data_IF_341741066974
#
_entry.id   IF_341741066974
#
_cell.length_a   1.000
_cell.length_b   1.000
_cell.length_c   1.000
_cell.angle_alpha   90.00
_cell.angle_beta   90.00
_cell.angle_gamma   90.00
#
_symmetry.space_group_name_H-M   'P 1'
#
loop_
_entity.id
_entity.type
_entity.pdbx_description
1 polymer ?
#
# COMPACT_ATOMS: atom_id res chain seq x y z
N UNK A 1 -3.98 28.80 10.07
CA UNK A 1 -3.01 28.58 10.40
C UNK A 1 -1.56 28.99 9.28
N UNK A 2 -1.14 29.30 8.42
CA UNK A 2 -0.38 29.48 7.44
C UNK A 2 0.50 28.55 7.37
N UNK A 3 0.45 27.64 7.16
CA UNK A 3 1.36 26.52 6.62
C UNK A 3 2.43 26.93 5.82
N UNK A 4 3.84 27.40 5.77
CA UNK A 4 3.97 27.99 4.87
C UNK A 4 4.90 26.69 4.02
N UNK A 5 4.40 27.16 2.90
CA UNK A 5 4.70 26.18 1.22
C UNK A 5 5.84 25.15 1.74
N UNK A 6 6.74 26.56 1.48
CA UNK A 6 8.10 26.09 1.44
C UNK A 6 8.46 24.62 2.00
N UNK A 7 8.19 23.90 2.94
CA UNK A 7 8.69 22.32 3.44
C UNK A 7 8.24 21.42 2.35
N UNK A 8 7.14 21.72 2.01
CA UNK A 8 6.58 20.17 1.17
C UNK A 8 7.45 19.74 0.13
N UNK A 9 7.12 18.78 -0.43
CA UNK A 9 7.54 17.92 -1.59
C UNK A 9 9.28 18.15 -1.41
N UNK A 10 10.27 17.21 -2.13
CA UNK A 10 11.12 17.62 -2.19
C UNK A 10 12.10 18.31 -2.96
N UNK A 11 13.19 18.99 -2.73
CA UNK A 11 13.91 19.89 -3.28
C UNK A 11 14.15 19.51 -4.87
N UNK A 12 14.50 18.10 -5.53
CA UNK A 12 14.14 18.03 -6.78
C UNK A 12 12.07 17.92 -7.60
N UNK A 13 11.41 17.86 -6.32
CA UNK A 13 10.36 18.06 -7.00
C UNK A 13 10.14 19.96 -7.68
N UNK A 14 10.33 20.43 -6.34
CA UNK A 14 9.81 21.86 -6.49
C UNK A 14 11.03 22.51 -7.93
N UNK A 15 11.77 22.32 -7.62
CA UNK A 15 12.82 22.25 -9.44
C UNK A 15 12.17 21.86 -10.44
N UNK A 16 11.44 20.75 -10.56
CA UNK A 16 11.02 20.38 -12.11
C UNK A 16 9.56 21.26 -12.11
N UNK A 17 8.92 21.45 -10.53
CA UNK A 17 7.34 22.08 -11.09
C UNK A 17 8.18 23.98 -11.29
N UNK A 18 9.18 24.29 -10.55
CA UNK A 18 9.60 26.00 -11.61
C UNK A 18 9.80 25.29 -12.81
N UNK A 19 10.34 24.41 -13.27
CA UNK A 19 11.23 24.25 -14.72
C UNK A 19 9.97 24.11 -15.95
N UNK A 20 8.81 23.53 -15.06
CA UNK A 20 7.40 22.94 -15.83
C UNK A 20 6.43 24.15 -15.67
N UNK A 21 6.81 24.93 -14.98
CA UNK A 21 6.04 26.13 -14.84
C UNK A 21 4.58 25.73 -13.99
N UNK A 22 4.77 24.48 -13.32
CA UNK A 22 3.64 23.72 -12.53
C UNK A 22 3.61 23.99 -11.10
N UNK A 23 4.11 25.25 -10.83
CA UNK A 23 4.21 25.34 -9.65
C UNK A 23 3.28 25.51 -8.11
N UNK A 24 2.31 26.66 -8.99
CA UNK A 24 1.09 27.29 -8.22
C UNK A 24 -0.14 25.69 -8.42
N UNK A 25 0.12 24.62 -9.04
CA UNK A 25 -0.80 23.76 -9.32
C UNK A 25 -0.55 22.55 -8.15
N UNK A 26 1.10 22.52 -7.88
CA UNK A 26 1.60 21.42 -6.81
C UNK A 26 1.03 22.42 -5.52
N UNK A 27 1.56 23.63 -5.50
CA UNK A 27 0.69 23.99 -4.23
C UNK A 27 -0.45 24.37 -4.06
N UNK A 28 -1.61 23.87 -4.43
CA UNK A 28 -3.04 23.97 -4.74
C UNK A 28 -3.10 22.30 -4.28
N UNK A 29 -2.68 21.36 -5.12
CA UNK A 29 -2.36 19.89 -4.57
C UNK A 29 -1.80 19.92 -2.76
N UNK A 30 -0.74 20.34 -2.51
CA UNK A 30 -0.13 19.95 -1.01
C UNK A 30 -0.92 20.89 -0.50
N UNK A 31 -1.83 22.08 -0.39
CA UNK A 31 -2.77 22.88 -0.02
C UNK A 31 -4.22 21.93 0.36
N UNK A 32 -4.85 21.42 -0.25
CA UNK A 32 -5.94 20.89 -0.32
C UNK A 32 -6.29 19.59 -0.46
N UNK A 33 -4.94 18.90 -0.34
CA UNK A 33 -4.87 17.62 -0.31
C UNK A 33 -3.97 16.62 0.41
N UNK A 34 -3.35 17.30 0.96
CA UNK A 34 -2.09 16.69 1.96
C UNK A 34 -2.14 16.68 3.67
N UNK A 35 -2.34 16.61 4.23
CA UNK A 35 -2.89 16.03 5.82
C UNK A 35 -1.51 15.92 6.45
N UNK A 36 -1.21 16.36 7.51
CA UNK A 36 -0.26 16.40 8.46
C UNK A 36 -0.34 15.27 9.44
N UNK A 37 -1.62 14.92 9.54
CA UNK A 37 -2.53 14.22 10.13
C UNK A 37 -3.46 13.46 9.23
N UNK A 38 -3.83 12.21 10.13
CA UNK A 38 -5.32 11.37 9.67
C UNK A 38 -6.56 12.07 9.52
N UNK A 39 -7.51 12.12 8.87
CA UNK A 39 -9.01 12.65 9.08
C UNK A 39 -9.36 11.44 9.85
N UNK A 40 -10.58 11.29 10.40
CA UNK A 40 -11.41 10.40 10.85
C UNK A 40 -11.78 9.35 9.36
N UNK A 41 -11.92 9.81 8.47
CA UNK A 41 -12.62 8.77 6.65
C UNK A 41 -10.83 8.07 7.15
N UNK A 42 -9.63 8.73 6.86
CA UNK A 42 -8.69 8.02 6.69
C UNK A 42 -8.21 6.85 7.46
N UNK A 43 -8.23 7.37 8.82
CA UNK A 43 -8.49 6.03 9.79
C UNK A 43 -9.08 5.31 9.65
N UNK A 44 -10.78 5.46 9.67
CA UNK A 44 -11.88 4.18 9.06
C UNK A 44 -11.65 3.44 7.21
N UNK A 45 -10.70 4.50 6.76
CA UNK A 45 -10.66 3.45 5.79
C UNK A 45 -9.17 2.65 5.96
N UNK A 46 -8.51 3.55 6.33
CA UNK A 46 -6.81 2.14 6.97
C UNK A 46 -7.63 1.11 7.40
N UNK A 47 -8.36 1.16 8.68
CA UNK A 47 -9.24 0.08 9.35
C UNK A 47 -9.91 -1.29 8.34
N UNK A 48 -10.31 -0.84 7.43
CA UNK A 48 -11.00 -1.86 6.64
C UNK A 48 -9.84 -2.57 6.08
N UNK A 49 -8.80 -1.68 5.55
CA UNK A 49 -8.08 -2.75 4.14
C UNK A 49 -7.46 -4.02 5.36
N UNK A 50 -7.74 -5.31 3.69
CA UNK A 50 -6.73 -6.37 4.23
C UNK A 50 -5.34 -6.10 3.32
N UNK A 51 -4.33 -5.35 2.91
CA UNK A 51 -3.53 -4.76 2.38
C UNK A 51 -3.09 -3.69 2.51
N UNK A 52 -1.62 -3.33 2.25
CA UNK A 52 -1.11 -2.68 2.36
C UNK A 52 0.48 -2.71 1.68
N UNK A 53 1.25 -1.58 0.97
CA UNK A 53 2.35 -1.60 0.13
C UNK A 53 3.07 -0.54 0.58
N UNK A 54 4.31 -1.23 1.66
CA UNK A 54 4.91 -0.57 2.24
C UNK A 54 6.81 -0.09 1.57
N UNK A 55 7.19 0.89 1.34
CA UNK A 55 7.84 1.52 1.22
C UNK A 55 9.22 1.31 2.09
N UNK A 56 10.44 1.24 1.61
CA UNK A 56 11.36 1.80 3.27
C UNK A 56 12.82 1.70 1.54
N UNK A 57 13.77 2.22 2.34
CA UNK A 57 15.27 2.61 1.49
C UNK A 57 15.91 2.31 2.79
N UNK A 58 17.07 1.41 2.74
CA UNK A 58 18.52 2.15 3.39
C UNK A 58 19.07 3.12 3.48
N UNK A 59 20.17 3.28 4.39
CA UNK A 59 21.24 4.45 4.41
C UNK A 59 21.94 4.80 3.13
N UNK A 60 21.61 4.04 1.75
CA UNK A 60 22.55 4.41 0.60
C UNK A 60 21.26 4.82 -0.72
N UNK A 61 20.12 4.38 -0.33
CA UNK A 61 18.39 4.81 -0.85
C UNK A 61 18.58 3.51 -1.63
N UNK A 62 18.88 2.53 -1.19
CA UNK A 62 18.31 1.18 -2.02
C UNK A 62 17.20 1.01 -1.68
N UNK A 63 15.83 0.98 -2.19
CA UNK A 63 14.57 0.80 -2.53
C UNK A 63 14.14 -0.51 -1.80
N UNK A 64 13.17 -1.12 -1.67
CA UNK A 64 12.50 -2.56 -1.10
C UNK A 64 10.60 -1.81 -1.42
N UNK A 65 9.74 -2.82 -2.09
CA UNK A 65 8.49 -2.56 -1.39
C UNK A 65 8.22 -4.00 -0.87
N UNK A 66 7.59 -3.97 -0.02
CA UNK A 66 7.35 -5.47 0.43
C UNK A 66 5.30 -5.01 0.65
N UNK A 67 4.89 -5.88 0.29
CA UNK A 67 3.66 -6.45 0.64
C UNK A 67 3.01 -6.57 1.73
N UNK A 68 2.41 -5.98 2.58
CA UNK A 68 2.11 -6.19 3.69
C UNK A 68 0.23 -6.77 3.53
N UNK A 69 0.12 -7.92 4.38
CA UNK A 69 -1.32 -8.55 4.39
C UNK A 69 -1.69 -9.12 5.58
N UNK A 70 -3.30 -8.71 6.41
CA UNK A 70 -4.27 -9.39 7.17
C UNK A 70 -5.51 -9.83 7.32
N UNK A 71 -5.98 -9.40 8.12
CA UNK A 71 -7.43 -8.98 8.42
C UNK A 71 -7.81 -7.56 8.46
N UNK A 72 -8.68 -7.14 8.14
CA UNK A 72 -9.07 -5.80 8.56
C UNK A 72 -8.71 -5.26 10.07
N UNK A 73 -8.41 -4.36 9.80
CA UNK A 73 -7.63 -3.64 11.15
C UNK A 73 -6.20 -3.94 11.25
N UNK A 74 -5.16 -4.97 10.49
CA UNK A 74 -3.73 -5.04 10.89
C UNK A 74 -3.02 -3.96 11.10
N UNK A 75 -3.34 -2.83 9.95
CA UNK A 75 -2.59 -1.68 10.32
C UNK A 75 -3.83 -1.12 11.60
N UNK A 76 -3.04 -1.33 12.43
CA UNK A 76 -4.10 -0.19 13.81
C UNK A 76 -3.32 1.31 13.40
N UNK A 77 -4.70 2.14 14.01
CA UNK A 77 -4.31 3.24 13.90
C UNK A 77 -4.78 3.58 15.69
N UNK A 78 -3.37 4.11 15.90
CA UNK A 78 -3.45 4.48 17.42
C UNK A 78 -3.75 6.07 17.57
N UNK A 79 -3.73 6.86 16.99
CA UNK A 79 -3.98 8.32 17.10
C UNK A 79 -3.93 8.40 15.87
N UNK A 80 -4.35 10.38 15.70
CA UNK A 80 -4.45 10.97 14.17
C UNK A 80 -3.10 11.36 13.63
N UNK A 81 -2.05 10.97 14.45
CA UNK A 81 -0.58 10.83 14.39
C UNK A 81 0.25 9.65 14.15
N UNK A 82 -0.26 8.40 14.02
CA UNK A 82 0.25 7.63 14.71
C UNK A 82 -0.68 5.98 14.06
N UNK A 83 0.05 5.29 13.80
CA UNK A 83 -0.13 4.33 12.81
C UNK A 83 0.60 3.17 13.18
N UNK A 84 0.60 1.68 13.37
CA UNK A 84 1.50 0.93 13.36
C UNK A 84 0.51 -0.77 12.49
N UNK A 85 1.65 -1.47 12.65
CA UNK A 85 1.32 -2.76 12.02
C UNK A 85 2.30 -3.76 12.91
N UNK A 86 2.14 -5.19 12.74
CA UNK A 86 2.65 -6.25 13.34
C UNK A 86 3.72 -6.54 12.24
N UNK A 87 4.84 -6.86 12.79
CA UNK A 87 5.64 -7.22 12.26
C UNK A 87 6.15 -9.44 12.16
N UNK A 88 5.76 -10.27 11.57
CA UNK A 88 5.76 -11.31 12.10
C UNK A 88 7.27 -11.99 11.82
N UNK A 89 7.30 -13.72 12.58
CA UNK A 89 8.59 -14.09 11.74
C UNK A 89 8.37 -14.46 9.92
N UNK A 90 8.83 -14.18 9.42
CA UNK A 90 9.18 -14.41 7.80
C UNK A 90 10.09 -15.20 7.51
N UNK A 91 10.92 -14.83 6.05
CA UNK A 91 11.69 -15.78 5.65
C UNK A 91 13.36 -15.18 6.40
N UNK A 92 13.30 -14.17 7.16
CA UNK A 92 14.74 -13.86 7.64
C UNK A 92 15.36 -13.13 6.85
N UNK A 93 14.79 -12.14 5.79
CA UNK A 93 15.49 -11.77 4.99
C UNK A 93 15.24 -10.31 5.69
N UNK A 94 14.21 -9.98 6.39
CA UNK A 94 14.12 -8.70 7.06
C UNK A 94 14.52 -7.26 6.44
N UNK A 95 14.43 -7.37 5.35
CA UNK A 95 14.53 -6.20 4.53
C UNK A 95 14.03 -4.67 5.13
N UNK A 96 12.86 -5.03 5.14
CA UNK A 96 12.63 -3.63 5.75
C UNK A 96 12.68 -2.80 7.20
N UNK A 97 12.31 -4.05 8.07
CA UNK A 97 13.25 -3.94 9.44
C UNK A 97 14.36 -3.73 9.78
N UNK A 98 15.37 -3.89 8.37
CA UNK A 98 16.92 -3.56 8.64
C UNK A 98 17.12 -2.05 7.98
N UNK A 99 16.06 -1.71 6.68
CA UNK A 99 15.86 -0.47 6.13
C UNK A 99 15.46 0.28 7.02
N UNK A 100 14.48 0.19 8.03
CA UNK A 100 14.21 1.38 8.78
C UNK A 100 15.16 1.61 10.10
N UNK A 101 15.62 0.22 10.34
CA UNK A 101 16.85 0.34 11.37
C UNK A 101 17.76 1.95 11.14
N UNK A 102 18.06 1.82 9.75
CA UNK A 102 18.97 2.27 9.08
C UNK A 102 18.75 4.17 8.58
N UNK A 103 17.61 4.33 8.24
CA UNK A 103 16.70 4.88 7.42
C UNK A 103 15.06 5.07 7.38
N UNK A 104 14.61 5.90 8.94
CA UNK A 104 13.09 5.45 9.67
C UNK A 104 12.54 6.51 8.65
N UNK A 105 12.49 6.57 7.08
CA UNK A 105 11.18 7.20 6.18
C UNK A 105 10.93 6.26 5.80
N UNK A 106 9.57 6.06 5.22
CA UNK A 106 8.81 5.07 4.80
C UNK A 106 7.66 5.76 4.23
N UNK A 107 7.16 5.06 3.36
CA UNK A 107 5.75 5.61 2.84
C UNK A 107 5.04 4.19 2.31
N UNK A 108 3.79 3.98 2.72
CA UNK A 108 2.71 3.82 2.85
C UNK A 108 1.27 3.77 1.94
N UNK A 109 1.38 2.76 0.87
CA UNK A 109 -0.12 3.04 0.08
C UNK A 109 -1.08 1.71 0.07
N UNK A 110 -2.67 2.36 0.77
CA UNK A 110 -3.41 1.76 0.56
C UNK A 110 -4.54 2.00 -0.58
N UNK A 111 -4.51 0.48 -1.09
CA UNK A 111 -5.66 0.58 -2.40
C UNK A 111 -6.69 -0.28 -2.44
N UNK A 112 -7.70 0.69 -2.30
CA UNK A 112 -9.12 -0.09 -2.54
C UNK A 112 -9.43 -0.32 -4.03
N UNK A 113 -9.60 -1.55 -4.44
CA UNK A 113 -9.36 -2.18 -5.85
C UNK A 113 -11.36 -2.10 -6.15
N UNK A 114 -12.45 -2.57 -5.00
CA UNK A 114 -13.90 -2.51 -5.23
C UNK A 114 -14.44 -1.65 -5.07
N UNK A 115 -14.51 -1.25 -3.84
CA UNK A 115 -15.82 0.01 -3.45
C UNK A 115 -15.51 1.48 -3.76
N UNK A 116 -13.99 1.92 -3.16
CA UNK A 116 -14.22 3.39 -3.06
C UNK A 116 -12.97 3.65 -4.31
N UNK A 117 -12.31 2.72 -4.37
CA UNK A 117 -11.36 3.02 -6.13
C UNK A 117 -10.27 3.85 -5.80
N UNK A 118 -9.55 4.37 -4.02
CA UNK A 118 -9.13 5.17 -4.09
C UNK A 118 -7.50 4.25 -3.50
N UNK A 119 -6.37 5.56 -3.87
CA UNK A 119 -5.45 5.30 -3.40
C UNK A 119 -4.99 6.50 -1.86
N UNK A 120 -5.07 5.63 -0.77
CA UNK A 120 -4.43 6.75 0.48
C UNK A 120 -2.78 6.21 0.77
N UNK A 121 -2.04 7.48 0.55
CA UNK A 121 -0.77 7.56 1.04
C UNK A 121 -0.47 8.07 2.28
N UNK A 122 0.64 7.12 2.76
CA UNK A 122 0.54 8.17 4.42
C UNK A 122 2.69 7.95 4.50
N UNK A 123 3.06 8.83 4.49
CA UNK A 123 4.65 8.64 4.69
C UNK A 123 4.83 9.20 6.09
N UNK A 124 5.97 9.18 6.94
CA UNK A 124 6.25 9.51 7.84
C UNK A 124 7.30 8.36 8.29
N UNK A 125 7.41 8.48 10.05
CA UNK A 125 8.83 8.30 10.46
C UNK A 125 8.20 7.07 10.54
N UNK A 126 9.33 6.07 11.10
CA UNK A 126 9.24 4.49 11.23
C UNK A 126 10.00 3.85 12.56
N UNK A 127 9.64 3.58 13.72
CA UNK A 127 10.40 2.79 14.59
C UNK A 127 10.03 1.12 14.95
N UNK A 128 10.47 0.41 15.42
CA UNK A 128 10.44 -1.28 15.40
C UNK A 128 10.39 -1.07 17.30
N UNK A 129 9.31 -1.38 17.39
CA UNK A 129 9.47 -1.72 19.23
C UNK A 129 8.88 -3.45 19.15
N UNK A 130 9.26 -3.98 20.56
CA UNK A 130 9.36 -5.26 20.82
C UNK A 130 7.81 -5.67 20.77
N UNK A 131 7.19 -6.76 20.83
CA UNK A 131 5.87 -7.29 20.80
C UNK A 131 5.23 -6.87 22.54
N UNK A 132 5.94 -7.69 23.58
CA UNK A 132 6.07 -7.32 24.64
C UNK A 132 5.51 -6.25 25.48
N UNK A 133 6.42 -5.50 24.85
CA UNK A 133 6.64 -4.02 25.42
C UNK A 133 5.29 -2.99 24.91
N UNK A 134 5.35 -3.10 23.35
CA UNK A 134 3.95 -2.82 22.74
C UNK A 134 2.77 -3.07 23.23
N UNK A 135 2.31 -4.16 23.73
CA UNK A 135 1.39 -5.07 23.97
C UNK A 135 1.23 -4.52 25.36
N UNK A 136 1.97 -3.76 26.40
CA UNK A 136 2.02 -3.16 27.50
C UNK A 136 1.27 -2.24 27.56
N UNK A 137 2.12 -1.30 26.69
CA UNK A 137 1.41 0.26 26.13
C UNK A 137 0.38 0.27 25.80
N UNK A 138 -0.33 -0.79 24.44
CA UNK A 138 -1.59 -1.02 23.89
C UNK A 138 -2.34 -2.49 24.02
N UNK A 139 -3.05 -2.57 24.97
CA UNK A 139 -3.19 -3.60 25.64
C UNK A 139 -4.69 -4.19 24.54
N UNK A 140 -4.65 -3.55 23.57
CA UNK A 140 -5.70 -3.71 22.71
C UNK A 140 -5.63 -4.20 21.27
N UNK A 141 -4.45 -4.12 21.00
CA UNK A 141 -3.52 -4.46 19.92
C UNK A 141 -4.32 -5.76 19.02
N UNK A 142 -4.08 -5.48 18.14
CA UNK A 142 -4.86 -7.16 17.83
C UNK A 142 -3.80 -8.55 17.99
N UNK A 143 -4.79 -9.64 18.01
CA UNK A 143 -4.16 -10.45 18.34
C UNK A 143 -4.27 -11.81 17.14
N UNK A 144 -3.19 -12.18 16.66
CA UNK A 144 -3.45 -13.19 15.44
C UNK A 144 -3.92 -14.32 15.76
N UNK A 145 -5.01 -14.47 15.50
CA UNK A 145 -6.02 -15.95 15.24
C UNK A 145 -5.29 -17.19 14.96
N UNK A 146 -4.03 -17.39 14.41
CA UNK A 146 -3.58 -18.60 13.80
C UNK A 146 -2.64 -19.29 14.92
N UNK A 147 -2.79 -20.41 15.16
CA UNK A 147 -1.90 -21.15 16.87
C UNK A 147 -0.99 -20.37 16.83
N UNK A 148 -0.06 -20.02 17.78
CA UNK A 148 1.23 -19.51 18.22
C UNK A 148 2.29 -18.45 17.41
N UNK A 149 1.58 -18.40 16.31
CA UNK A 149 1.90 -16.70 15.82
C UNK A 149 1.90 -15.56 16.61
N UNK A 150 2.65 -14.79 17.00
CA UNK A 150 3.31 -13.44 17.50
C UNK A 150 3.82 -12.73 16.60
N UNK A 151 3.55 -11.21 16.30
CA UNK A 151 4.83 -10.23 16.30
C UNK A 151 5.68 -10.64 16.74
N UNK A 152 6.74 -10.23 16.13
CA UNK A 152 8.69 -10.00 16.12
C UNK A 152 8.48 -8.58 16.83
N UNK A 153 7.51 -7.84 16.24
CA UNK A 153 7.88 -6.52 16.08
C UNK A 153 6.74 -5.49 16.11
N UNK A 154 6.24 -4.30 16.39
CA UNK A 154 5.11 -3.75 16.22
C UNK A 154 6.51 -2.29 15.61
N UNK A 155 5.59 -1.91 13.85
CA UNK A 155 5.88 -0.90 13.31
C UNK A 155 5.50 0.10 13.44
N UNK A 156 6.17 1.67 13.99
CA UNK A 156 5.12 2.56 14.35
C UNK A 156 5.62 3.59 13.67
N UNK A 157 4.57 4.40 12.85
CA UNK A 157 4.63 5.13 11.86
C UNK A 157 4.19 6.56 12.03
N UNK A 158 4.72 7.50 12.47
CA UNK A 158 4.36 8.80 12.67
C UNK A 158 4.30 9.30 11.52
N UNK A 159 2.94 9.90 11.46
CA UNK A 159 2.66 10.81 10.41
C UNK A 159 3.20 12.04 10.04
N UNK A 160 3.50 12.12 8.63
CA UNK A 160 4.55 13.51 8.61
C UNK A 160 3.81 14.05 7.29
N UNK A 161 2.68 13.04 6.32
CA UNK A 161 2.00 13.53 5.03
C UNK A 161 1.11 12.36 4.80
N UNK A 162 -0.53 12.64 4.17
CA UNK A 162 -1.60 11.87 4.26
C UNK A 162 -2.42 12.08 3.30
N UNK A 163 -2.63 11.82 2.29
CA UNK A 163 -3.02 11.97 0.76
C UNK A 163 -4.09 11.24 -0.20
N UNK A 164 -5.20 11.50 -0.49
CA UNK A 164 -5.17 10.41 -1.79
C UNK A 164 -4.94 10.82 -2.61
N UNK A 165 -4.68 10.03 -4.06
CA UNK A 165 -4.05 10.20 -5.48
C UNK A 165 -4.43 8.86 -5.93
N UNK A 166 -4.34 8.71 -7.22
CA UNK A 166 -4.27 7.76 -8.20
C UNK A 166 -5.80 7.19 -8.58
N UNK A 167 -6.65 7.73 -7.96
CA UNK A 167 -8.59 7.15 -8.10
C UNK A 167 -9.36 7.64 -9.69
N UNK A 168 -8.59 7.97 -10.45
CA UNK A 168 -8.90 7.89 -11.59
C UNK A 168 -8.87 6.43 -12.58
N UNK A 169 -7.60 6.29 -12.14
CA UNK A 169 -6.77 4.29 -12.83
C UNK A 169 -6.53 3.22 -11.86
N UNK A 170 -7.54 2.72 -11.05
CA UNK A 170 -7.32 1.92 -9.95
C UNK A 170 -8.69 1.00 -10.51
N UNK A 171 -8.21 -0.57 -11.23
CA UNK A 171 -9.02 -1.03 -11.51
C UNK A 171 -9.97 -1.53 -10.77
N UNK A 172 -11.21 -1.75 -11.39
CA UNK A 172 -12.07 -2.40 -10.51
C UNK A 172 -11.78 -4.73 -10.22
N UNK A 173 -11.40 -4.30 -9.35
CA UNK A 173 -10.72 -5.81 -8.40
C UNK A 173 -11.37 -6.80 -7.51
N UNK A 174 -11.77 -7.58 -7.83
CA UNK A 174 -12.33 -8.42 -6.74
C UNK A 174 -11.42 -10.28 -6.32
N UNK A 175 -11.06 -10.40 -5.12
CA UNK A 175 -10.17 -11.33 -4.94
C UNK A 175 -11.55 -12.65 -5.69
N UNK A 176 -10.50 -13.34 -6.68
CA UNK A 176 -10.56 -14.58 -6.95
C UNK A 176 -10.89 -15.89 -6.04
N UNK A 177 -11.56 -16.41 -5.70
CA UNK A 177 -11.29 -18.14 -4.84
C UNK A 177 -9.86 -18.50 -4.83
N UNK A 178 -9.46 -18.77 -3.59
CA UNK A 178 -8.07 -19.01 -3.41
C UNK A 178 -7.98 -20.76 -4.45
N UNK A 179 -6.89 -20.79 -5.67
CA UNK A 179 -6.81 -22.04 -5.84
C UNK A 179 -7.21 -23.15 -5.24
N UNK A 180 -7.51 -24.54 -5.33
CA UNK A 180 -7.33 -25.48 -4.98
C UNK A 180 -5.68 -26.17 -4.32
N UNK A 181 -5.85 -27.10 -3.52
CA UNK A 181 -4.63 -27.47 -3.14
C UNK A 181 -4.00 -28.17 -4.16
N UNK A 182 -2.72 -28.40 -4.65
CA UNK A 182 -2.61 -29.24 -5.81
C UNK A 182 -2.41 -29.01 -7.40
N UNK A 183 -2.81 -27.55 -7.65
CA UNK A 183 -2.72 -26.52 -9.08
C UNK A 183 -1.05 -26.51 -8.99
N UNK A 184 -0.54 -27.00 -9.44
CA UNK A 184 1.21 -26.58 -9.85
C UNK A 184 1.31 -25.46 -10.27
N UNK A 185 1.88 -24.87 -9.28
CA UNK A 185 2.41 -23.30 -9.23
C UNK A 185 3.98 -23.22 -9.12
N UNK A 186 4.57 -22.61 -10.12
CA UNK A 186 6.50 -22.79 -10.06
C UNK A 186 6.85 -22.40 -8.44
N UNK A 187 7.70 -22.42 -7.86
CA UNK A 187 8.01 -21.98 -6.14
C UNK A 187 8.89 -21.10 -6.41
N UNK A 188 8.96 -19.35 -5.49
CA UNK A 188 8.80 -18.39 -5.94
C UNK A 188 10.38 -17.78 -6.69
N UNK A 189 11.11 -19.12 -6.38
CA UNK A 189 12.75 -18.83 -6.42
C UNK A 189 12.87 -19.25 -8.00
N UNK A 190 11.96 -20.05 -8.99
CA UNK A 190 11.63 -20.23 -10.12
C UNK A 190 11.18 -19.14 -11.33
N UNK A 191 10.38 -18.66 -10.97
CA UNK A 191 9.71 -17.88 -11.31
C UNK A 191 10.54 -16.72 -12.76
N UNK A 192 11.42 -16.30 -12.41
CA UNK A 192 12.23 -15.48 -13.61
C UNK A 192 13.83 -15.49 -13.35
N UNK A 193 14.04 -17.38 -13.78
CA UNK A 193 15.39 -17.48 -13.65
C UNK A 193 15.73 -17.11 -15.06
N UNK A 194 16.88 -17.45 -15.60
CA UNK A 194 16.89 -16.89 -16.97
C UNK A 194 16.62 -18.80 -17.49
N UNK A 195 16.39 -18.77 -18.75
CA UNK A 195 15.31 -20.07 -19.75
C UNK A 195 13.76 -20.68 -18.78
N UNK A 196 13.63 -19.94 -18.14
CA UNK A 196 12.04 -20.41 -17.51
C UNK A 196 11.19 -20.33 -18.40
N UNK A 197 10.46 -21.53 -18.85
CA UNK A 197 9.27 -21.73 -19.57
C UNK A 197 7.95 -21.66 -18.89
N UNK A 198 7.59 -20.30 -18.48
CA UNK A 198 5.80 -20.12 -18.24
C UNK A 198 4.69 -20.61 -19.02
N UNK A 199 4.75 -21.51 -19.28
CA UNK A 199 2.99 -21.64 -19.39
C UNK A 199 1.73 -20.57 -18.76
N UNK A 200 1.48 -19.52 -19.35
CA UNK A 200 0.43 -19.14 -18.44
C UNK A 200 -0.85 -19.86 -18.53
N UNK A 201 -1.36 -20.20 -17.39
CA UNK A 201 -2.28 -20.92 -17.70
C UNK A 201 -3.88 -20.16 -18.52
N UNK A 202 -4.68 -21.02 -19.24
CA UNK A 202 -5.13 -20.14 -20.59
C UNK A 202 -6.29 -18.86 -19.27
N UNK A 203 -6.50 -18.20 -19.96
CA UNK A 203 -7.90 -17.29 -19.03
C UNK A 203 -9.17 -17.87 -20.00
N UNK A 204 -10.19 -18.38 -18.58
CA UNK A 204 -11.25 -18.76 -19.32
C UNK A 204 -12.40 -17.73 -18.90
N UNK A 205 -11.71 -16.77 -20.28
CA UNK A 205 -12.83 -14.81 -19.82
C UNK A 205 -13.54 -14.89 -21.38
N UNK A 206 -12.96 -15.60 -22.38
CA UNK A 206 -13.29 -14.94 -23.96
C UNK A 206 -14.23 -15.98 -24.00
N UNK A 207 -15.65 -16.08 -23.42
CA UNK A 207 -16.91 -16.63 -24.77
C UNK A 207 -17.64 -15.42 -24.73
N UNK A 208 -17.15 -14.29 -25.85
CA UNK A 208 -17.80 -13.32 -26.55
C UNK A 208 -18.92 -13.75 -26.86
N UNK A 209 -20.06 -12.54 -26.42
CA UNK A 209 -21.57 -12.91 -26.99
C UNK A 209 -21.63 -12.18 -28.20
N UNK A 210 -21.68 -12.65 -28.94
CA UNK A 210 -21.58 -12.83 -30.51
C UNK A 210 -23.41 -11.91 -30.98
N UNK A 211 -23.64 -10.58 -30.48
CA UNK A 211 -24.90 -10.22 -30.74
C UNK A 211 -24.75 -10.67 -32.17
N UNK A 212 -25.95 -11.03 -32.98
CA UNK A 212 -26.33 -10.60 -34.18
C UNK A 212 -26.71 -9.78 -34.50
N UNK A 213 -26.07 -8.79 -35.90
CA UNK A 213 -26.42 -7.35 -35.91
C UNK A 213 -27.40 -7.99 -37.18
N UNK A 214 -28.49 -8.00 -37.13
CA UNK A 214 -29.75 -8.19 -38.39
C UNK A 214 -29.38 -7.23 -39.39
N UNK A 215 -29.29 -7.18 -40.76
CA UNK A 215 -29.07 -6.28 -41.85
C UNK A 215 -30.69 -5.51 -42.15
N UNK A 216 -30.89 -4.30 -42.04
CA UNK A 216 -31.77 -3.42 -42.45
C UNK A 216 -32.12 -3.50 -43.60
N UNK A 217 -33.05 -3.68 -44.47
CA UNK A 217 -33.85 -3.76 -46.00
C UNK A 217 -33.30 -2.30 -46.41
N UNK A 218 -33.00 -2.25 -47.70
CA UNK A 218 -32.52 -0.89 -48.37
C UNK A 218 -34.24 -0.35 -48.96
N UNK A 219 -34.26 0.85 -49.14
CA UNK A 219 -35.27 1.71 -49.64
C UNK A 219 -35.50 1.59 -51.09
N UNK A 220 -36.66 0.97 -51.68
CA UNK A 220 -36.94 1.39 -53.01
C UNK A 220 -38.81 1.91 -52.94
#
# INVERSE_FOLDING_TARGET
MNHTHESTGSVGERRLQHLLGTADQAATFYDRQVQARLTPQMADFIGRQTMAFLSTSDAGGACDVTFRAGPPGFVTVLDDGTLTYPEYRGNGVLASAGNITENPHVGLLFVDFAHDHIGLHVNGGARLHRDDEQRRAYPHLPVDTAPGRRPEFWVHITVEEAYVHCSKHIPHLEPAPRPRPGAQRPKDADYFVLGAEHQAAPHEGERTAGTRIGSVPGRG
#
